data_IF_017370950054
#
_entry.id   IF_017370950054
#
_cell.length_a   1.000
_cell.length_b   1.000
_cell.length_c   1.000
_cell.angle_alpha   90.00
_cell.angle_beta   90.00
_cell.angle_gamma   90.00
#
_symmetry.space_group_name_H-M   'P 1'
#
loop_
_entity.id
_entity.type
_entity.pdbx_description
1 polymer ?
#
# COMPACT_ATOMS: atom_id res chain seq x y z
N UNK A 1 24.41 -26.15 18.94
CA UNK A 1 23.74 -24.32 19.16
C UNK A 1 23.86 -23.79 18.03
N UNK A 2 24.97 -23.92 17.03
CA UNK A 2 24.58 -22.82 15.92
C UNK A 2 23.33 -23.35 15.14
N UNK A 3 22.67 -24.16 14.71
CA UNK A 3 21.98 -24.85 13.96
C UNK A 3 20.77 -23.97 14.87
N UNK A 4 20.46 -24.04 16.11
CA UNK A 4 19.21 -23.09 16.75
C UNK A 4 19.57 -21.86 16.54
N UNK A 5 20.49 -21.14 16.19
CA UNK A 5 20.27 -20.04 16.06
C UNK A 5 19.51 -19.35 14.76
N UNK A 6 20.19 -20.20 13.57
CA UNK A 6 19.10 -20.30 12.46
C UNK A 6 17.63 -20.32 12.40
N UNK A 7 17.27 -21.20 13.07
CA UNK A 7 15.83 -21.32 12.82
C UNK A 7 15.16 -20.43 13.57
N UNK A 8 15.72 -19.34 15.11
CA UNK A 8 15.81 -17.98 15.56
C UNK A 8 15.34 -17.32 14.58
N UNK A 9 16.52 -17.03 13.79
CA UNK A 9 16.40 -16.17 12.56
C UNK A 9 15.38 -15.90 11.61
N UNK A 10 15.06 -17.20 11.09
CA UNK A 10 14.11 -17.04 10.34
C UNK A 10 12.42 -17.09 10.66
N UNK A 11 12.33 -17.08 11.93
CA UNK A 11 10.99 -16.83 12.77
C UNK A 11 10.93 -15.58 12.77
N UNK A 12 11.82 -14.34 12.74
CA UNK A 12 11.49 -13.09 12.94
C UNK A 12 11.79 -12.00 11.16
N UNK A 13 11.43 -12.97 10.18
CA UNK A 13 11.54 -12.71 8.94
C UNK A 13 9.86 -12.30 8.62
N UNK A 14 8.98 -12.69 9.93
CA UNK A 14 7.54 -12.28 8.76
C UNK A 14 7.20 -11.46 9.54
N UNK A 15 7.48 -10.34 8.23
CA UNK A 15 7.17 -8.52 8.05
C UNK A 15 5.74 -8.80 8.54
N UNK A 16 5.40 -8.14 9.77
CA UNK A 16 4.10 -7.58 9.46
C UNK A 16 3.40 -6.90 8.59
N UNK A 17 2.24 -7.22 8.23
CA UNK A 17 1.51 -6.84 7.34
C UNK A 17 0.69 -5.57 7.42
N UNK A 18 1.10 -4.50 7.46
CA UNK A 18 -0.18 -3.62 8.59
C UNK A 18 -1.80 -3.77 7.77
N UNK A 19 -2.31 -3.75 6.57
CA UNK A 19 -2.89 -4.00 6.11
C UNK A 19 -3.53 -5.88 6.09
N UNK A 20 -3.05 -6.43 6.52
CA UNK A 20 -3.82 -7.71 6.79
C UNK A 20 -5.15 -7.70 6.76
N UNK A 21 -5.77 -7.02 7.77
CA UNK A 21 -6.99 -6.84 8.26
C UNK A 21 -7.51 -5.65 7.79
N UNK A 22 -7.42 -5.00 6.82
CA UNK A 22 -7.76 -3.80 5.69
C UNK A 22 -8.71 -4.40 5.13
N UNK A 23 -10.06 -4.28 4.71
CA UNK A 23 -10.91 -4.90 3.72
C UNK A 23 -10.77 -4.20 2.70
N UNK A 24 -10.18 -4.82 1.12
CA UNK A 24 -10.53 -4.17 -0.04
C UNK A 24 -11.80 -3.99 -0.33
N UNK A 25 -12.77 -4.75 -0.08
CA UNK A 25 -14.13 -5.17 -0.25
C UNK A 25 -14.84 -3.26 -1.07
N UNK A 26 -15.35 -3.68 -2.11
CA UNK A 26 -15.90 -2.62 -3.00
C UNK A 26 -14.95 -1.55 -3.91
N UNK A 27 -14.00 -1.89 -3.42
CA UNK A 27 -12.55 -1.26 -4.23
C UNK A 27 -12.55 -1.81 -5.65
N UNK A 28 -12.40 -0.90 -6.27
CA UNK A 28 -12.30 -1.06 -8.30
C UNK A 28 -11.31 -0.02 -8.87
N UNK A 29 -11.05 -0.44 -9.89
CA UNK A 29 -10.60 0.63 -10.90
C UNK A 29 -11.06 0.63 -12.27
N UNK A 30 -10.78 1.70 -12.80
CA UNK A 30 -11.06 1.61 -14.22
C UNK A 30 -9.91 2.57 -14.73
N UNK A 31 -8.86 1.81 -15.57
CA UNK A 31 -7.87 2.82 -16.17
C UNK A 31 -6.84 3.09 -14.84
N UNK A 32 -6.75 4.25 -14.56
CA UNK A 32 -5.83 4.58 -13.18
C UNK A 32 -6.71 5.49 -12.37
N UNK A 33 -8.26 5.45 -12.61
CA UNK A 33 -9.43 5.86 -11.46
C UNK A 33 -10.07 4.90 -10.80
N UNK A 34 -10.19 5.13 -9.47
CA UNK A 34 -10.43 4.47 -8.15
C UNK A 34 -11.63 4.99 -7.52
N UNK A 35 -12.45 3.69 -7.73
CA UNK A 35 -13.95 3.68 -7.50
C UNK A 35 -14.33 3.00 -6.16
N UNK A 36 -15.17 3.31 -5.27
CA UNK A 36 -15.83 2.42 -4.46
C UNK A 36 -17.41 2.42 -4.24
N UNK A 37 -17.85 0.81 -4.27
CA UNK A 37 -18.82 0.42 -4.62
C UNK A 37 -19.68 0.99 -6.15
N UNK A 38 -18.76 1.04 -7.01
CA UNK A 38 -19.27 2.34 -8.41
C UNK A 38 -18.87 3.80 -8.75
N UNK A 39 -19.00 3.73 -7.26
CA UNK A 39 -19.01 5.51 -7.37
C UNK A 39 -17.27 5.66 -7.04
N UNK A 40 -17.20 6.96 -8.17
CA UNK A 40 -15.61 7.32 -8.09
C UNK A 40 -15.03 8.09 -6.52
N UNK A 41 -13.80 7.68 -6.65
CA UNK A 41 -13.24 8.03 -5.37
C UNK A 41 -12.09 8.95 -5.47
N UNK A 42 -11.19 8.92 -6.16
CA UNK A 42 -10.12 8.89 -6.80
C UNK A 42 -9.86 9.24 -8.30
N UNK A 43 -8.77 10.05 -8.47
CA UNK A 43 -8.22 10.12 -9.97
C UNK A 43 -7.20 10.63 -9.76
N UNK A 44 -6.24 9.43 -10.79
CA UNK A 44 -4.76 10.18 -10.89
C UNK A 44 -4.59 11.00 -11.17
N UNK A 45 -3.39 11.51 -10.45
CA UNK A 45 -2.59 12.99 -10.43
C UNK A 45 -1.26 12.67 -11.03
N UNK A 46 -0.23 11.91 -10.22
CA UNK A 46 1.12 11.98 -10.58
C UNK A 46 1.52 11.09 -10.35
N UNK A 47 2.87 10.61 -10.75
CA UNK A 47 3.96 9.49 -10.14
C UNK A 47 4.69 10.32 -9.97
N UNK A 48 5.64 10.44 -8.40
CA UNK A 48 6.60 11.12 -8.32
C UNK A 48 7.66 9.99 -7.37
N UNK A 49 8.84 10.91 -8.38
CA UNK A 49 10.08 10.75 -7.29
C UNK A 49 10.53 11.14 -6.07
N UNK A 50 10.58 10.74 -5.13
CA UNK A 50 10.76 11.09 -4.02
C UNK A 50 12.08 10.62 -3.08
N UNK A 51 12.59 11.28 -2.30
CA UNK A 51 13.59 10.56 -1.47
C UNK A 51 13.02 10.25 0.03
N UNK A 52 12.41 9.21 0.59
CA UNK A 52 11.84 9.25 1.83
C UNK A 52 12.52 8.28 2.77
N UNK A 53 12.70 8.27 3.73
CA UNK A 53 13.52 8.07 5.39
C UNK A 53 14.64 7.40 4.47
N UNK A 54 15.97 7.97 3.84
CA UNK A 54 17.18 7.10 3.39
C UNK A 54 17.29 6.68 2.35
N UNK A 55 15.68 6.96 1.10
CA UNK A 55 15.60 6.22 0.54
C UNK A 55 14.81 6.74 -0.90
N UNK A 56 15.49 5.90 -2.32
CA UNK A 56 14.24 6.81 -3.94
C UNK A 56 12.90 6.09 -3.21
N UNK A 57 11.96 6.43 -3.51
CA UNK A 57 10.29 5.92 -3.92
C UNK A 57 9.80 6.40 -4.73
N UNK A 58 9.32 5.61 -5.42
CA UNK A 58 8.20 6.05 -6.79
C UNK A 58 6.70 5.94 -5.51
N UNK A 59 6.22 7.07 -5.85
CA UNK A 59 5.17 7.25 -5.18
C UNK A 59 4.40 7.94 -6.16
N UNK A 60 2.47 7.74 -5.94
CA UNK A 60 1.27 7.37 -6.82
C UNK A 60 0.96 8.33 -5.91
N UNK A 61 0.25 9.69 -6.58
CA UNK A 61 -0.60 10.26 -6.11
C UNK A 61 -2.01 10.60 -6.39
N UNK A 62 -3.39 10.29 -5.80
CA UNK A 62 -4.34 10.07 -6.19
C UNK A 62 -5.10 11.67 -5.48
N UNK A 63 -5.86 12.36 -6.49
CA UNK A 63 -6.62 13.47 -6.16
C UNK A 63 -8.39 13.18 -5.41
N UNK A 64 -8.49 12.50 -3.93
CA UNK A 64 -9.88 12.48 -3.66
C UNK A 64 -10.93 13.33 -4.29
N UNK A 65 -11.62 12.48 -4.75
CA UNK A 65 -12.59 13.81 -5.82
C UNK A 65 -13.50 14.18 -4.73
N UNK A 66 -14.14 13.70 -3.57
CA UNK A 66 -14.85 13.94 -2.54
C UNK A 66 -14.48 13.71 -0.97
N UNK A 67 -14.56 14.60 -0.38
CA UNK A 67 -13.83 14.30 1.49
C UNK A 67 -14.72 13.61 1.89
N UNK A 68 -15.81 12.26 1.94
CA UNK A 68 -16.78 11.58 2.41
C UNK A 68 -16.15 10.19 2.18
N UNK A 69 -15.24 9.99 1.09
CA UNK A 69 -13.73 8.96 0.68
C UNK A 69 -12.66 9.02 1.59
#
# INVERSE_FOLDING_TARGET
MKRLLFVFLILFTFSCNPLLNVSTQGLSYDGTDVYFNGELCAKFSAIELAYDNKKIVREVTFLIVNPKF
#
